data_IF_722093044796
#
_entry.id   IF_722093044796
#
_cell.length_a   1.000
_cell.length_b   1.000
_cell.length_c   1.000
_cell.angle_alpha   90.00
_cell.angle_beta   90.00
_cell.angle_gamma   90.00
#
_symmetry.space_group_name_H-M   'P 1'
#
loop_
_entity.id
_entity.type
_entity.pdbx_description
1 polymer ?
#
# COMPACT_ATOMS: atom_id res chain seq x y z
N UNK A 1 15.15 -13.46 31.23
CA UNK A 1 14.58 -12.31 30.36
C UNK A 1 13.87 -12.87 28.98
N UNK A 2 12.80 -12.39 29.09
CA UNK A 2 11.66 -12.84 28.06
C UNK A 2 12.53 -12.45 26.60
N UNK A 3 12.63 -13.15 25.31
CA UNK A 3 13.16 -12.85 24.04
C UNK A 3 12.24 -11.38 24.13
N UNK A 4 13.06 -10.77 23.58
CA UNK A 4 12.39 -9.14 22.90
C UNK A 4 11.71 -9.99 21.39
N UNK A 5 9.90 -9.35 21.49
CA UNK A 5 9.20 -9.37 20.04
C UNK A 5 9.60 -8.73 19.44
N UNK A 6 10.04 -9.50 18.24
CA UNK A 6 10.57 -8.75 16.88
C UNK A 6 9.34 -8.22 16.04
N UNK A 7 9.05 -6.91 15.64
CA UNK A 7 7.80 -6.17 14.92
C UNK A 7 8.71 -6.24 13.35
N UNK A 8 8.88 -6.93 12.69
CA UNK A 8 8.94 -6.51 10.71
C UNK A 8 8.32 -5.86 10.01
N UNK A 9 8.15 -4.72 9.54
CA UNK A 9 7.52 -4.03 8.35
C UNK A 9 8.06 -4.43 6.94
N UNK A 10 7.27 -4.83 6.08
CA UNK A 10 7.77 -4.77 4.51
C UNK A 10 7.05 -4.14 3.85
N UNK A 11 7.28 -3.87 2.74
CA UNK A 11 6.27 -3.03 1.66
C UNK A 11 6.42 -1.86 1.00
N UNK A 12 5.54 -0.98 0.65
CA UNK A 12 5.72 0.34 -0.36
C UNK A 12 5.73 1.48 0.35
N UNK A 13 5.82 2.87 0.03
CA UNK A 13 6.09 4.08 0.57
C UNK A 13 4.53 4.24 1.83
N UNK A 14 3.55 3.41 1.95
CA UNK A 14 3.01 3.79 3.13
C UNK A 14 3.56 2.79 4.05
N UNK A 15 4.15 1.61 4.00
CA UNK A 15 4.62 1.14 4.82
C UNK A 15 6.36 1.46 5.37
N UNK A 16 6.68 2.72 4.32
CA UNK A 16 8.03 2.90 4.79
C UNK A 16 7.98 4.25 5.50
N UNK A 17 6.65 4.89 5.78
CA UNK A 17 6.26 6.07 6.66
C UNK A 17 6.69 7.52 5.85
N UNK A 18 6.32 7.19 4.58
CA UNK A 18 6.31 8.81 3.73
C UNK A 18 5.01 9.42 4.41
N UNK A 19 5.55 11.10 4.04
CA UNK A 19 4.80 11.99 4.69
C UNK A 19 4.52 12.49 6.37
N UNK A 20 5.51 10.99 7.13
CA UNK A 20 5.94 11.64 8.26
C UNK A 20 7.25 11.85 8.76
N UNK A 21 8.07 13.02 8.34
CA UNK A 21 9.61 13.13 8.82
C UNK A 21 9.47 14.05 9.70
N UNK A 22 10.37 14.38 10.36
CA UNK A 22 11.74 15.42 11.07
C UNK A 22 11.67 16.47 10.28
N UNK A 23 12.20 17.94 10.97
CA UNK A 23 13.38 18.96 10.16
C UNK A 23 14.50 17.91 9.96
N UNK A 24 14.93 17.06 10.55
CA UNK A 24 16.85 16.12 10.33
C UNK A 24 16.12 15.07 9.09
N UNK A 25 15.24 15.14 8.48
CA UNK A 25 15.03 14.03 7.65
C UNK A 25 14.61 12.73 8.19
N UNK A 26 14.39 12.54 9.44
CA UNK A 26 14.25 10.68 9.99
C UNK A 26 12.82 10.97 9.63
N UNK A 27 12.74 9.42 9.19
CA UNK A 27 11.10 8.80 8.72
C UNK A 27 10.57 8.06 9.71
N UNK A 28 9.70 7.90 10.07
CA UNK A 28 8.74 7.46 11.65
C UNK A 28 7.71 6.40 11.02
N UNK A 29 6.57 7.05 10.57
CA UNK A 29 5.44 6.22 10.22
C UNK A 29 4.78 5.84 11.08
N UNK A 30 3.70 5.16 10.75
CA UNK A 30 2.77 4.24 11.73
C UNK A 30 3.69 3.29 12.15
N UNK A 31 4.46 2.64 11.29
CA UNK A 31 5.39 1.34 12.29
C UNK A 31 6.24 1.73 13.27
N UNK A 32 6.41 2.85 13.61
CA UNK A 32 7.56 3.51 14.50
C UNK A 32 6.36 3.85 15.88
N UNK A 33 5.37 4.62 15.49
CA UNK A 33 4.29 4.84 16.37
C UNK A 33 4.25 3.62 17.10
N UNK A 34 3.60 2.61 16.38
CA UNK A 34 2.80 1.38 17.06
C UNK A 34 4.20 1.06 17.93
N UNK A 35 5.60 0.80 17.28
CA UNK A 35 6.48 0.03 17.89
C UNK A 35 6.88 0.82 18.94
N UNK A 36 6.55 2.41 19.18
CA UNK A 36 6.94 2.84 20.62
C UNK A 36 5.64 2.67 21.25
N UNK A 37 4.22 1.78 21.19
CA UNK A 37 3.48 1.88 22.06
C UNK A 37 3.34 0.20 22.50
N UNK A 38 4.25 -0.78 22.25
CA UNK A 38 4.47 -1.92 22.85
C UNK A 38 5.48 -1.51 23.71
N UNK A 39 4.77 -1.95 25.31
CA UNK A 39 4.74 -2.15 26.76
C UNK A 39 5.94 -3.04 26.37
N UNK A 40 6.26 -4.15 26.19
CA UNK A 40 7.18 -4.87 26.66
C UNK A 40 8.40 -4.41 25.64
N UNK A 41 10.02 -4.91 25.81
CA UNK A 41 11.02 -4.66 24.88
C UNK A 41 10.67 -5.45 23.29
N UNK A 42 11.02 -4.45 22.42
CA UNK A 42 10.90 -5.02 21.16
C UNK A 42 12.19 -4.51 19.99
N UNK A 43 12.40 -5.46 19.12
CA UNK A 43 12.92 -5.26 18.01
C UNK A 43 11.89 -4.49 16.77
N UNK A 44 12.64 -3.75 16.73
CA UNK A 44 11.72 -3.36 14.75
C UNK A 44 12.38 -3.02 14.00
N UNK A 45 11.94 -3.72 12.99
CA UNK A 45 12.56 -3.64 11.40
C UNK A 45 12.05 -3.20 10.70
N UNK A 46 12.26 -2.10 9.52
CA UNK A 46 11.89 -1.81 8.42
C UNK A 46 12.71 -1.93 7.30
N UNK A 47 12.22 -2.81 6.43
CA UNK A 47 12.63 -2.98 5.12
C UNK A 47 12.04 -2.73 4.26
N UNK A 48 10.90 -2.04 4.32
CA UNK A 48 10.29 -1.42 3.15
C UNK A 48 10.93 -0.24 1.92
N UNK A 49 10.08 -0.12 1.15
CA UNK A 49 11.24 1.10 0.57
C UNK A 49 9.98 1.89 -0.32
N UNK A 50 10.10 2.90 -0.54
CA UNK A 50 9.12 3.76 -1.63
C UNK A 50 8.77 3.34 -3.31
N UNK A 51 7.92 3.10 -3.75
CA UNK A 51 7.37 2.24 -4.61
C UNK A 51 7.78 1.13 -4.76
N UNK A 52 7.80 0.03 -3.92
CA UNK A 52 8.05 -1.33 -4.29
C UNK A 52 6.64 -1.95 -4.70
N UNK A 53 6.60 -2.99 -5.38
CA UNK A 53 5.20 -3.83 -5.86
C UNK A 53 5.31 -4.79 -4.92
N UNK A 54 4.43 -5.35 -5.33
CA UNK A 54 4.19 -7.12 -4.41
C UNK A 54 5.76 -7.98 -4.84
N UNK A 55 6.08 -7.97 -6.21
CA UNK A 55 6.88 -8.64 -6.27
C UNK A 55 8.46 -8.32 -5.76
N UNK A 56 8.48 -7.43 -5.68
CA UNK A 56 9.77 -6.49 -5.06
C UNK A 56 9.65 -7.04 -3.40
N UNK A 57 8.68 -7.11 -2.72
CA UNK A 57 8.01 -7.67 -1.34
C UNK A 57 8.66 -8.69 -1.15
N UNK A 58 7.90 -9.59 -2.04
CA UNK A 58 8.60 -10.98 -2.02
C UNK A 58 10.05 -11.52 -2.41
N UNK A 59 10.51 -10.99 -3.39
CA UNK A 59 11.92 -11.72 -3.76
C UNK A 59 12.69 -10.97 -3.08
N UNK A 60 12.54 -9.43 -2.35
CA UNK A 60 13.86 -8.72 -2.15
C UNK A 60 13.62 -8.13 -0.46
N UNK A 61 12.41 -7.92 -0.27
CA UNK A 61 12.49 -7.27 1.15
C UNK A 61 11.82 -8.46 2.19
N UNK A 62 11.39 -9.54 1.91
CA UNK A 62 11.17 -10.57 2.55
C UNK A 62 12.51 -11.45 3.14
N UNK A 63 13.28 -12.30 2.45
CA UNK A 63 14.31 -12.49 3.03
C UNK A 63 15.27 -11.93 3.26
N UNK A 64 15.30 -10.67 3.67
CA UNK A 64 15.98 -9.49 4.79
C UNK A 64 15.31 -9.40 5.90
N UNK A 65 13.85 -10.13 6.23
CA UNK A 65 13.14 -9.47 7.50
C UNK A 65 13.30 -11.53 8.21
N UNK A 66 13.35 -12.39 7.30
CA UNK A 66 13.06 -13.34 8.07
C UNK A 66 14.31 -14.43 8.60
N UNK A 67 15.53 -13.70 8.12
CA UNK A 67 16.72 -14.10 8.93
C UNK A 67 16.56 -14.03 10.54
N UNK A 68 15.36 -12.86 11.07
CA UNK A 68 15.55 -12.45 12.20
C UNK A 68 14.37 -12.91 13.49
N UNK A 69 13.71 -14.08 12.12
CA UNK A 69 12.32 -14.87 12.91
C UNK A 69 11.62 -14.06 13.49
N UNK A 70 10.98 -12.73 12.53
CA UNK A 70 10.29 -12.23 13.39
C UNK A 70 8.25 -12.48 14.10
N UNK A 71 8.03 -12.23 14.98
CA UNK A 71 6.91 -12.88 15.12
C UNK A 71 5.79 -11.93 14.87
N UNK A 72 5.79 -10.78 14.66
CA UNK A 72 5.33 -9.72 13.47
C UNK A 72 5.48 -9.65 12.50
N UNK A 73 4.55 -9.45 11.67
CA UNK A 73 5.18 -9.26 9.91
C UNK A 73 4.14 -8.04 9.21
N UNK A 74 4.23 -7.00 9.05
CA UNK A 74 3.53 -6.04 8.42
C UNK A 74 3.46 -6.08 6.94
N UNK A 75 2.76 -6.60 5.99
CA UNK A 75 2.86 -6.82 4.46
C UNK A 75 1.81 -5.51 4.02
N UNK A 76 2.33 -4.52 3.59
CA UNK A 76 1.84 -3.09 3.39
C UNK A 76 2.01 -3.13 1.66
N UNK A 77 1.43 -3.51 0.86
CA UNK A 77 1.73 -3.18 -0.56
C UNK A 77 0.46 -3.17 -1.66
N UNK A 78 0.74 -2.95 -2.66
CA UNK A 78 -0.60 -3.09 -3.72
C UNK A 78 -0.55 -1.82 -4.52
N UNK A 79 -0.49 -0.79 -3.76
CA UNK A 79 -0.46 0.16 -4.18
C UNK A 79 0.31 0.81 -5.63
N UNK A 80 1.51 0.25 -5.62
CA UNK A 80 2.57 0.46 -6.50
C UNK A 80 2.05 -0.28 -8.05
N UNK A 81 1.76 -1.62 -7.34
CA UNK A 81 1.16 -2.66 -8.57
C UNK A 81 0.06 -2.03 -9.36
N UNK A 82 -0.95 -1.51 -8.44
CA UNK A 82 -2.05 -0.54 -9.52
C UNK A 82 -2.07 0.50 -10.32
N UNK A 83 -0.81 0.99 -9.55
CA UNK A 83 -0.26 2.05 -10.22
C UNK A 83 0.96 1.96 -11.72
N UNK A 84 0.76 0.92 -11.86
CA UNK A 84 1.63 0.59 -13.18
C UNK A 84 0.85 0.17 -14.55
N UNK A 85 1.40 -0.05 -15.69
CA UNK A 85 0.51 -0.34 -17.25
C UNK A 85 1.20 -2.09 -16.76
N UNK A 86 -0.09 -2.60 -16.89
CA UNK A 86 -0.76 -3.75 -17.00
C UNK A 86 -0.60 -4.66 -15.67
N UNK A 87 -1.08 -3.66 -14.62
CA UNK A 87 -1.14 -4.51 -13.31
C UNK A 87 -2.22 -5.62 -13.50
N UNK A 88 -1.92 -6.30 -13.14
CA UNK A 88 -2.99 -7.91 -13.35
C UNK A 88 -2.96 -7.98 -11.26
N UNK A 89 -4.16 -8.31 -11.22
CA UNK A 89 -4.83 -8.80 -9.96
C UNK A 89 -4.20 -9.93 -9.88
N UNK A 90 -3.85 -10.82 -10.26
CA UNK A 90 -3.37 -12.51 -10.46
C UNK A 90 -2.25 -12.15 -9.52
N UNK A 91 -1.64 -11.86 -10.69
CA UNK A 91 -0.30 -11.60 -10.53
C UNK A 91 0.14 -11.10 -8.88
N UNK A 92 -0.66 -10.07 -8.77
CA UNK A 92 -0.29 -9.41 -7.07
C UNK A 92 -0.78 -10.61 -6.31
N UNK A 93 -2.07 -11.72 -6.64
CA UNK A 93 -2.57 -12.40 -5.41
C UNK A 93 -1.75 -13.49 -5.54
N UNK A 94 -0.97 -14.12 -6.57
CA UNK A 94 0.29 -14.72 -6.13
C UNK A 94 1.16 -14.70 -5.35
N UNK A 95 1.58 -13.09 -5.60
CA UNK A 95 2.79 -12.66 -5.03
C UNK A 95 2.65 -12.35 -3.57
N UNK A 96 1.06 -12.05 -3.28
CA UNK A 96 1.04 -11.77 -1.92
C UNK A 96 0.98 -13.39 -1.64
N UNK A 97 0.03 -13.91 -1.72
CA UNK A 97 -0.19 -15.64 -1.31
C UNK A 97 1.07 -16.25 -1.00
N UNK A 98 2.31 -16.24 -1.41
CA UNK A 98 3.79 -16.53 -1.62
C UNK A 98 4.23 -16.17 -0.79
N UNK A 99 4.29 -14.44 -0.23
CA UNK A 99 4.31 -13.57 0.53
C UNK A 99 3.98 -14.23 2.34
N UNK A 100 3.26 -14.26 2.29
CA UNK A 100 2.29 -14.66 3.41
C UNK A 100 2.27 -16.05 3.64
N UNK A 101 2.47 -16.82 2.95
CA UNK A 101 2.48 -18.62 3.11
C UNK A 101 3.90 -18.51 3.86
N UNK A 102 4.97 -18.15 3.16
CA UNK A 102 6.22 -18.05 4.28
C UNK A 102 6.60 -17.25 5.22
N UNK A 103 5.53 -16.29 5.62
CA UNK A 103 4.97 -15.59 6.90
C UNK A 103 4.75 -16.87 8.16
N UNK A 104 3.76 -17.43 7.68
CA UNK A 104 3.04 -18.58 8.07
C UNK A 104 3.95 -19.50 8.27
N UNK A 105 4.74 -20.14 7.23
CA UNK A 105 5.29 -21.42 7.61
C UNK A 105 6.49 -20.77 9.07
N UNK A 106 7.22 -19.48 8.55
CA UNK A 106 8.05 -18.81 9.97
C UNK A 106 7.42 -18.85 11.25
N UNK A 107 6.09 -18.94 11.60
CA UNK A 107 5.06 -19.09 12.82
C UNK A 107 4.80 -17.78 12.98
N UNK A 108 5.29 -16.73 11.99
CA UNK A 108 5.17 -15.18 12.55
C UNK A 108 3.43 -14.97 11.93
N UNK A 109 2.55 -13.72 12.62
CA UNK A 109 1.73 -13.18 12.50
C UNK A 109 1.69 -12.29 11.67
N UNK A 110 0.75 -11.78 10.64
CA UNK A 110 1.02 -11.01 9.48
C UNK A 110 0.24 -10.33 9.71
N UNK A 111 0.37 -8.51 9.47
CA UNK A 111 -0.35 -7.33 9.55
C UNK A 111 -1.02 -7.11 8.09
N UNK A 112 -1.64 -6.57 7.63
CA UNK A 112 -2.11 -6.47 6.56
C UNK A 112 -2.91 -4.75 6.17
N UNK A 113 -2.78 -4.19 5.59
CA UNK A 113 -3.21 -2.52 5.50
C UNK A 113 -4.70 -2.79 4.07
N UNK A 114 -5.76 -2.39 4.14
CA UNK A 114 -6.15 -1.99 2.83
C UNK A 114 -6.04 -0.40 2.72
N UNK A 115 -5.68 -0.31 0.71
CA UNK A 115 -5.63 1.06 0.44
C UNK A 115 -7.17 1.81 0.31
N UNK A 116 -6.96 2.95 0.98
CA UNK A 116 -8.25 3.75 0.80
C UNK A 116 -8.18 4.34 -0.51
N UNK A 117 -9.67 5.14 -0.72
CA UNK A 117 -10.24 5.46 -2.11
C UNK A 117 -9.54 7.05 -2.29
N UNK A 118 -8.60 6.65 -2.95
CA UNK A 118 -7.90 8.32 -3.78
C UNK A 118 -8.80 9.19 -4.13
N UNK A 119 -10.09 8.72 -4.66
CA UNK A 119 -11.18 9.46 -4.94
C UNK A 119 -11.78 10.13 -4.25
N UNK A 120 -12.14 9.79 -2.94
CA UNK A 120 -12.57 10.94 -1.51
C UNK A 120 -11.80 11.61 -1.28
N UNK A 121 -10.15 11.68 -2.14
CA UNK A 121 -9.32 13.10 -1.19
C UNK A 121 -8.78 13.88 -2.23
N UNK A 122 -8.48 12.82 -3.94
CA UNK A 122 -7.80 13.96 -4.93
C UNK A 122 -9.27 14.47 -5.68
N UNK A 123 -9.81 15.26 -6.28
CA UNK A 123 -11.01 15.52 -7.37
C UNK A 123 -9.74 15.25 -9.06
N UNK A 124 -10.76 13.97 -9.27
CA UNK A 124 -10.15 13.13 -10.79
C UNK A 124 -11.49 13.18 -11.87
N UNK A 125 -11.57 13.25 -13.14
CA UNK A 125 -12.52 13.02 -13.74
C UNK A 125 -12.90 11.57 -13.79
N UNK A 126 -14.53 11.71 -14.17
CA UNK A 126 -15.16 10.61 -13.76
C UNK A 126 -14.60 9.23 -13.70
N UNK A 127 -14.12 9.07 -15.36
CA UNK A 127 -13.70 7.61 -15.80
C UNK A 127 -12.23 7.58 -15.31
N UNK A 128 -11.59 8.41 -15.32
CA UNK A 128 -9.96 8.51 -14.43
C UNK A 128 -10.26 7.74 -13.15
N UNK A 129 -11.43 8.42 -12.23
CA UNK A 129 -11.68 7.67 -10.65
C UNK A 129 -12.64 6.58 -10.66
N UNK A 130 -13.10 6.14 -12.00
CA UNK A 130 -14.22 4.70 -11.83
C UNK A 130 -12.83 3.84 -12.22
N UNK A 131 -11.82 3.92 -12.84
CA UNK A 131 -10.76 2.93 -13.64
C UNK A 131 -9.94 2.81 -11.92
N UNK A 132 -9.45 4.02 -11.50
CA UNK A 132 -8.82 3.70 -10.38
C UNK A 132 -9.31 2.97 -8.99
N UNK A 133 -10.64 3.26 -8.66
CA UNK A 133 -11.59 3.03 -7.88
C UNK A 133 -11.74 1.32 -7.98
N UNK A 134 -12.13 1.22 -9.52
CA UNK A 134 -11.70 -0.87 -9.84
C UNK A 134 -10.61 -1.47 -9.36
N UNK A 135 -9.49 -1.06 -9.69
CA UNK A 135 -8.52 -1.16 -9.93
C UNK A 135 -7.66 -1.33 -7.47
N UNK A 136 -8.34 -0.20 -7.31
CA UNK A 136 -8.19 -0.11 -5.78
C UNK A 136 -8.87 -1.23 -5.24
N UNK A 137 -10.26 -1.52 -5.23
CA UNK A 137 -11.46 -2.95 -5.14
C UNK A 137 -10.69 -3.76 -5.50
N UNK A 138 -9.72 -4.79 -6.64
CA UNK A 138 -9.09 -5.90 -6.65
C UNK A 138 -8.51 -5.88 -5.69
N UNK A 139 -7.26 -5.09 -5.66
CA UNK A 139 -6.26 -5.39 -4.52
C UNK A 139 -6.91 -5.26 -3.29
N UNK A 140 -8.10 -4.45 -2.78
CA UNK A 140 -8.49 -5.11 -1.88
C UNK A 140 -9.18 -5.71 -1.48
N UNK A 141 -10.03 -6.67 -1.98
CA UNK A 141 -10.59 -7.81 -2.06
C UNK A 141 -9.65 -9.23 -1.99
N UNK A 142 -8.47 -8.89 -2.61
CA UNK A 142 -7.37 -9.81 -2.45
C UNK A 142 -6.96 -9.74 -1.19
N UNK A 143 -6.66 -9.10 -0.82
CA UNK A 143 -5.70 -8.47 0.60
C UNK A 143 -7.08 -9.26 1.69
N UNK A 144 -8.23 -8.92 1.48
CA UNK A 144 -9.12 -9.17 2.58
C UNK A 144 -9.47 -10.81 2.23
N UNK A 145 -9.57 -11.46 1.26
CA UNK A 145 -9.12 -12.87 1.07
C UNK A 145 -8.04 -13.47 1.41
N UNK A 146 -6.41 -12.83 1.32
CA UNK A 146 -5.26 -13.22 2.08
C UNK A 146 -5.81 -13.18 3.59
N UNK A 147 -6.06 -12.23 4.14
CA UNK A 147 -6.36 -11.89 5.35
C UNK A 147 -6.96 -13.20 6.26
N UNK A 148 -8.14 -12.98 5.80
CA UNK A 148 -8.94 -14.54 6.06
C UNK A 148 -7.96 -16.13 5.89
N UNK A 149 -7.41 -16.25 4.84
CA UNK A 149 -6.62 -17.54 4.83
C UNK A 149 -5.29 -17.87 5.82
N UNK A 150 -4.90 -16.17 5.82
CA UNK A 150 -3.73 -16.73 6.55
C UNK A 150 -3.93 -16.27 7.93
N UNK A 151 -5.09 -16.16 8.89
CA UNK A 151 -5.49 -15.60 10.00
C UNK A 151 -4.86 -14.59 10.40
N UNK A 152 -4.53 -13.34 9.43
CA UNK A 152 -3.64 -11.98 9.48
C UNK A 152 -4.26 -10.77 10.22
N UNK A 153 -4.16 -10.23 10.76
CA UNK A 153 -4.48 -8.61 11.09
C UNK A 153 -4.94 -7.93 9.92
N UNK A 154 -5.86 -7.98 9.39
CA UNK A 154 -6.59 -6.73 8.81
C UNK A 154 -7.15 -5.51 9.32
N UNK A 155 -5.95 -4.36 8.99
CA UNK A 155 -7.05 -3.32 9.22
C UNK A 155 -7.55 -2.80 7.80
N UNK A 156 -8.80 -2.81 8.26
CA UNK A 156 -9.58 -2.02 6.86
C UNK A 156 -9.77 -0.62 6.88
N UNK A 157 -8.91 0.17 6.10
CA UNK A 157 -8.63 1.60 6.26
C UNK A 157 -9.96 1.80 5.71
N UNK A 158 -10.62 1.61 4.97
CA UNK A 158 -11.82 2.19 4.09
C UNK A 158 -13.22 2.48 5.14
N UNK A 159 -13.36 1.71 6.34
CA UNK A 159 -14.17 1.34 7.26
C UNK A 159 -14.13 2.38 8.30
N UNK A 160 -12.24 2.42 8.47
CA UNK A 160 -12.40 3.78 9.51
C UNK A 160 -13.02 4.84 9.57
N UNK A 161 -13.85 5.36 10.73
CA UNK A 161 -14.45 6.87 10.79
C UNK A 161 -13.51 7.80 10.72
N UNK A 162 -13.71 8.71 9.31
CA UNK A 162 -13.10 10.03 8.74
C UNK A 162 -11.97 9.72 8.66
N UNK A 163 -11.33 8.89 7.85
CA UNK A 163 -10.45 8.14 7.34
C UNK A 163 -9.93 9.73 6.10
N UNK A 164 -11.19 9.89 5.56
CA UNK A 164 -11.06 11.07 4.50
C UNK A 164 -10.72 12.27 4.98
N UNK A 165 -10.38 12.87 6.49
CA UNK A 165 -10.21 14.05 7.03
C UNK A 165 -8.70 14.88 6.32
N UNK A 166 -8.67 15.73 6.05
CA UNK A 166 -7.57 16.43 5.42
C UNK A 166 -5.86 16.69 6.19
N UNK A 167 -6.63 16.48 7.56
CA UNK A 167 -5.24 16.46 7.68
C UNK A 167 -4.73 15.32 8.31
N UNK A 168 -5.19 13.74 8.12
CA UNK A 168 -4.90 12.65 8.03
C UNK A 168 -3.96 12.63 7.03
N UNK A 169 -4.07 13.43 5.46
CA UNK A 169 -3.67 12.50 4.67
C UNK A 169 -2.08 13.97 4.24
N UNK A 170 -1.53 13.58 4.10
CA UNK A 170 -0.11 14.44 3.70
C UNK A 170 -0.35 15.33 1.90
N UNK A 171 0.66 16.23 1.59
CA UNK A 171 0.23 17.29 1.15
C UNK A 171 0.10 16.71 -0.75
N UNK A 172 0.67 15.26 -0.92
CA UNK A 172 0.26 14.16 -2.41
C UNK A 172 -0.77 14.10 -1.73
N UNK A 173 -1.87 13.83 -1.52
CA UNK A 173 -3.12 13.40 -1.09
C UNK A 173 -3.31 11.93 -1.16
N UNK A 174 -2.13 11.26 -1.43
CA UNK A 174 -1.89 9.68 -1.34
C UNK A 174 -1.16 9.13 -0.36
N UNK A 175 -0.20 9.55 0.64
CA UNK A 175 0.58 9.22 2.00
C UNK A 175 0.02 9.68 3.33
N UNK A 176 -0.52 8.81 3.96
CA UNK A 176 -0.63 9.53 5.65
C UNK A 176 -0.05 10.50 5.77
N UNK A 177 -0.60 11.77 6.68
CA UNK A 177 0.30 12.51 7.22
C UNK A 177 0.86 11.95 8.33
N UNK A 178 1.83 13.07 9.26
CA UNK A 178 1.96 12.28 10.66
C UNK A 178 0.84 12.37 11.21
N UNK A 179 -0.33 13.07 11.42
CA UNK A 179 -1.32 12.52 12.49
C UNK A 179 -2.24 10.77 11.66
N UNK A 180 -2.43 11.02 10.47
CA UNK A 180 -2.51 9.44 9.51
C UNK A 180 -1.87 8.76 9.96
N UNK A 181 -0.79 8.71 10.00
CA UNK A 181 0.33 7.45 10.55
C UNK A 181 0.29 6.92 11.94
N UNK A 182 0.13 8.24 12.61
CA UNK A 182 -0.40 7.80 14.57
C UNK A 182 -1.82 7.20 14.50
N UNK A 183 -2.84 7.30 13.61
CA UNK A 183 -3.79 7.19 13.71
C UNK A 183 -3.97 5.92 13.05
N UNK A 184 -3.30 5.66 12.09
CA UNK A 184 -2.99 3.96 11.24
C UNK A 184 -2.41 3.03 12.96
N UNK A 185 -1.54 3.36 13.25
CA UNK A 185 -0.70 3.03 13.74
C UNK A 185 -1.52 2.54 15.24
N UNK A 186 -2.72 3.58 15.84
CA UNK A 186 -3.42 3.51 16.83
C UNK A 186 -4.37 2.32 16.93
N UNK A 187 -5.28 2.29 15.14
CA UNK A 187 -6.13 1.20 15.20
C UNK A 187 -5.25 -0.29 15.01
N UNK A 188 -4.18 -0.54 14.77
CA UNK A 188 -3.49 -1.74 14.39
C UNK A 188 -2.99 -1.70 16.24
N UNK A 189 -3.04 -1.07 17.07
CA UNK A 189 -2.75 -0.90 18.42
C UNK A 189 -3.88 -1.59 18.88
N UNK A 190 -4.72 -0.97 18.57
CA UNK A 190 -6.54 -1.40 19.01
C UNK A 190 -6.46 -3.31 18.19
N UNK A 191 -6.39 -3.75 17.05
CA UNK A 191 -6.48 -4.80 16.68
C UNK A 191 -5.48 -5.43 17.62
N UNK A 192 -3.97 -5.22 17.54
CA UNK A 192 -3.33 -5.99 18.22
C UNK A 192 -3.70 -6.71 19.68
N UNK A 193 -4.21 -5.55 20.52
CA UNK A 193 -4.84 -5.93 21.55
C UNK A 193 -5.74 -6.75 21.53
N UNK A 194 -6.79 -6.74 20.85
CA UNK A 194 -7.46 -7.86 20.67
C UNK A 194 -7.01 -9.56 20.34
N UNK A 195 -5.87 -9.28 20.02
CA UNK A 195 -4.89 -10.75 19.83
C UNK A 195 -4.14 -11.12 20.92
N UNK A 196 -4.19 -10.13 21.97
CA UNK A 196 -3.65 -10.24 23.41
C UNK A 196 -1.90 -10.03 23.22
N UNK A 197 -1.70 -9.01 22.60
CA UNK A 197 -0.73 -8.59 22.37
C UNK A 197 -0.89 -6.93 23.54
N UNK A 198 0.45 -6.95 24.31
CA UNK A 198 0.85 -5.76 25.16
C UNK A 198 1.49 -4.39 24.72
N UNK A 199 0.24 -3.45 23.96
CA UNK A 199 0.41 -2.42 23.57
C UNK A 199 -0.55 -1.62 23.66
N UNK A 200 -0.41 -0.73 24.43
CA UNK A 200 -1.09 0.95 24.85
C UNK A 200 -1.85 1.82 23.47
N UNK A 201 -2.51 2.73 23.79
CA UNK A 201 -2.96 3.55 22.73
C UNK A 201 -1.63 4.22 22.61
N UNK A 202 -1.99 4.50 21.25
CA UNK A 202 -1.04 5.59 20.23
C UNK A 202 -1.28 6.82 21.04
N UNK A 203 0.46 7.91 21.15
CA UNK A 203 0.32 9.17 21.67
C UNK A 203 0.47 9.91 20.50
N UNK A 204 -0.56 10.44 20.15
CA UNK A 204 -0.64 11.69 19.12
C UNK A 204 -0.09 13.29 19.17
N UNK A 205 0.66 13.00 18.34
CA UNK A 205 1.32 14.80 18.24
C UNK A 205 0.76 15.43 16.70
N UNK A 206 0.13 16.47 17.60
CA UNK A 206 -1.07 17.39 16.53
C UNK A 206 0.29 18.56 15.67
N UNK A 207 1.54 18.37 15.46
CA UNK A 207 2.45 19.09 15.16
C UNK A 207 2.40 18.71 13.84
N UNK A 208 2.01 19.87 13.02
CA UNK A 208 2.57 19.46 11.30
C UNK A 208 4.09 19.75 11.23
N UNK A 209 4.11 18.71 10.45
CA UNK A 209 6.01 18.56 10.52
C UNK A 209 6.24 19.35 9.45
N UNK A 210 5.18 19.81 8.77
CA UNK A 210 5.73 20.64 7.38
C UNK A 210 5.54 21.42 7.37
N UNK A 211 5.98 23.45 6.80
CA UNK A 211 5.53 24.33 6.70
C UNK A 211 4.76 24.56 5.24
N UNK A 212 4.15 25.49 4.83
CA UNK A 212 3.88 25.58 3.30
C UNK A 212 5.08 25.05 2.37
N UNK A 213 5.97 26.50 3.09
CA UNK A 213 7.30 25.85 2.36
C UNK A 213 8.09 24.43 2.21
N UNK A 214 7.71 23.88 2.74
CA UNK A 214 8.59 22.60 2.63
C UNK A 214 7.65 21.65 2.20
N UNK A 215 6.10 21.86 1.95
CA UNK A 215 5.39 21.20 1.57
C UNK A 215 5.47 21.74 0.42
N UNK A 216 5.59 22.83 -0.67
CA UNK A 216 6.14 22.85 -1.92
C UNK A 216 7.69 22.09 -2.00
N UNK A 217 8.33 22.52 -1.76
CA UNK A 217 9.80 21.57 -1.69
C UNK A 217 9.37 20.31 -1.71
N UNK A 218 8.84 19.79 -1.33
CA UNK A 218 8.37 18.11 -1.53
C UNK A 218 7.79 17.80 -2.34
N UNK A 219 6.72 18.40 -3.02
CA UNK A 219 6.19 18.25 -4.32
C UNK A 219 7.43 18.51 -5.31
N UNK A 220 7.80 19.61 -5.15
CA UNK A 220 8.87 19.32 -6.67
C UNK A 220 10.03 18.48 -6.39
N UNK A 221 10.51 17.95 -5.25
CA UNK A 221 11.91 17.09 -5.23
C UNK A 221 10.79 15.88 -5.29
N UNK A 222 9.76 15.35 -5.18
CA UNK A 222 9.49 13.68 -5.12
C UNK A 222 7.56 13.83 -5.50
N UNK A 223 7.01 14.42 -5.35
CA UNK A 223 5.70 14.58 -5.96
C UNK A 223 5.75 15.04 -7.85
N UNK A 224 6.34 16.08 -7.91
CA UNK A 224 6.54 16.19 -9.83
C UNK A 224 7.09 14.98 -10.46
N UNK A 225 8.40 15.00 -10.04
CA UNK A 225 9.18 13.78 -10.97
C UNK A 225 8.71 12.22 -10.72
N UNK A 226 7.47 11.81 -9.94
CA UNK A 226 6.70 11.11 -9.82
C UNK A 226 5.03 10.78 -10.42
N UNK A 227 5.01 12.67 -10.52
CA UNK A 227 3.85 12.74 -11.50
C UNK A 227 4.23 12.57 -12.93
N UNK A 228 5.32 13.02 -13.34
CA UNK A 228 5.73 13.09 -15.03
C UNK A 228 6.17 11.73 -14.93
N UNK A 229 7.00 11.05 -14.27
CA UNK A 229 6.93 9.40 -14.68
C UNK A 229 5.88 9.31 -14.93
N UNK A 230 4.63 8.89 -14.14
CA UNK A 230 3.60 8.39 -14.03
C UNK A 230 2.34 8.61 -15.55
N UNK A 231 2.92 10.19 -15.80
CA UNK A 231 1.65 10.46 -17.20
C UNK A 231 2.22 10.19 -18.53
N UNK A 232 3.73 9.82 -17.76
CA UNK A 232 3.99 8.92 -19.26
C UNK A 232 3.53 7.50 -19.84
N UNK A 233 3.87 6.91 -18.90
CA UNK A 233 3.83 5.11 -18.52
C UNK A 233 2.18 4.80 -17.81
N UNK A 234 1.51 5.69 -16.62
CA UNK A 234 0.29 5.25 -16.55
C UNK A 234 -1.17 6.41 -17.70
N UNK A 235 -0.91 7.16 -17.37
CA UNK A 235 -2.25 8.05 -18.02
C UNK A 235 -2.46 7.33 -19.29
N UNK A 236 -1.88 7.23 -20.58
CA UNK A 236 -1.87 6.69 -21.76
C UNK A 236 -2.99 5.54 -21.08
N UNK A 237 -2.57 4.29 -20.81
CA UNK A 237 -3.27 3.23 -20.33
C UNK A 237 -4.30 3.21 -19.49
N UNK A 238 -4.55 4.47 -18.73
CA UNK A 238 -6.34 4.88 -17.70
C UNK A 238 -6.85 5.69 -18.99
N UNK A 239 -6.18 6.10 -19.80
CA UNK A 239 -7.53 6.68 -21.07
C UNK A 239 -7.59 5.60 -21.86
N UNK A 240 -7.01 5.40 -22.03
CA UNK A 240 -7.18 3.64 -23.01
C UNK A 240 -8.25 2.59 -22.62
N UNK A 241 -8.27 2.55 -21.03
CA UNK A 241 -9.22 1.69 -20.62
C UNK A 241 -10.28 2.65 -20.08
N UNK A 242 -10.36 3.69 -19.70
CA UNK A 242 -11.57 4.63 -20.10
C UNK A 242 -12.19 4.52 -21.09
N UNK A 243 -11.73 4.87 -22.69
CA UNK A 243 -12.36 4.51 -23.53
C UNK A 243 -13.11 3.32 -23.80
N UNK A 244 -12.26 2.21 -23.27
CA UNK A 244 -12.56 0.65 -23.07
C UNK A 244 -14.33 0.62 -22.16
N UNK A 245 -14.18 1.48 -21.14
CA UNK A 245 -15.10 1.16 -19.96
C UNK A 245 -16.50 2.11 -20.54
N UNK A 246 -16.08 3.39 -21.76
CA UNK A 246 -17.28 3.50 -22.10
C UNK A 246 -17.66 2.88 -23.35
N UNK A 247 -17.12 2.09 -23.70
CA UNK A 247 -17.85 0.80 -25.25
C UNK A 247 -18.65 0.13 -24.43
N UNK A 248 -17.86 -0.62 -23.27
CA UNK A 248 -18.63 -1.79 -22.38
C UNK A 248 -20.42 -0.91 -22.27
N UNK A 249 -20.09 -0.05 -21.04
CA UNK A 249 -21.17 0.97 -21.16
C UNK A 249 -22.38 1.00 -22.21
N UNK A 250 -22.00 1.89 -23.44
CA UNK A 250 -22.70 1.70 -24.24
C UNK A 250 -23.15 0.25 -24.77
N UNK A 251 -22.56 -0.88 -24.89
CA UNK A 251 -22.88 -1.96 -25.38
C UNK A 251 -24.23 -2.91 -24.47
N UNK A 252 -24.23 -2.39 -23.26
CA UNK A 252 -24.11 -3.19 -21.71
C UNK A 252 -25.24 -2.61 -21.23
N UNK A 253 -25.48 -1.36 -22.01
CA UNK A 253 -26.96 -0.10 -21.61
C UNK A 253 -28.42 -0.62 -21.26
N UNK A 254 -28.90 -1.62 -21.85
CA UNK A 254 -29.86 -2.82 -21.39
C UNK A 254 -29.76 -3.74 -20.86
N UNK A 255 -28.58 -3.74 -19.92
CA UNK A 255 -28.91 -4.92 -19.15
C UNK A 255 -28.80 -4.16 -17.63
N UNK A 256 -30.25 -4.58 -17.07
CA UNK A 256 -30.52 -4.24 -15.77
C UNK A 256 -29.05 -4.54 -14.68
N UNK A 257 -28.87 -3.28 -13.73
CA UNK A 257 -27.60 -3.90 -13.03
C UNK A 257 -28.23 -4.91 -11.58
N UNK A 258 -27.72 -6.11 -12.31
CA UNK A 258 -27.48 -7.15 -11.62
C UNK A 258 -25.55 -7.71 -11.53
N UNK A 259 -24.71 -6.78 -10.45
CA UNK A 259 -24.05 -7.86 -10.20
C UNK A 259 -23.27 -8.96 -10.90
N UNK A 260 -22.93 -8.69 -11.98
CA UNK A 260 -21.89 -9.32 -13.08
C UNK A 260 -20.17 -8.32 -13.39
N UNK A 261 -19.44 -8.07 -12.06
CA UNK A 261 -18.26 -7.60 -11.94
C UNK A 261 -17.62 -8.11 -13.30
N UNK A 262 -18.07 -7.48 -14.84
CA UNK A 262 -17.00 -7.17 -16.13
C UNK A 262 -15.79 -7.32 -15.99
N UNK A 263 -14.61 -8.64 -16.05
CA UNK A 263 -13.29 -8.12 -15.81
C UNK A 263 -13.04 -7.99 -17.71
N UNK A 264 -12.69 -6.64 -17.82
CA UNK A 264 -11.73 -6.99 -18.96
C UNK A 264 -10.60 -7.15 -18.78
N UNK A 265 -9.99 -8.82 -18.73
CA UNK A 265 -8.63 -8.79 -18.64
C UNK A 265 -7.55 -7.77 -18.65
N UNK A 266 -7.03 -7.50 -17.53
CA UNK A 266 -6.04 -6.90 -17.66
C UNK A 266 -4.74 -7.21 -18.07
N UNK A 267 -4.80 -8.84 -19.02
CA UNK A 267 -3.55 -9.41 -19.49
C UNK A 267 -4.08 -9.27 -20.77
N UNK A 268 -3.27 -8.51 -21.42
CA UNK A 268 -2.41 -9.25 -22.80
C UNK A 268 -1.40 -7.52 -23.51
N UNK A 269 -0.55 -7.03 -22.64
CA UNK A 269 0.44 -6.31 -23.47
C UNK A 269 1.83 -6.86 -22.83
N UNK A 270 2.12 -7.60 -22.09
CA UNK A 270 3.21 -8.42 -21.70
C UNK A 270 3.87 -9.46 -22.91
N UNK A 271 3.37 -9.72 -23.57
CA UNK A 271 3.85 -10.44 -24.64
C UNK A 271 4.22 -9.81 -26.22
N UNK A 272 4.24 -8.58 -25.65
CA UNK A 272 4.56 -7.80 -27.57
C UNK A 272 6.78 -7.10 -27.25
N UNK A 273 6.74 -7.29 -26.22
CA UNK A 273 8.39 -6.62 -25.83
C UNK A 273 9.32 -7.62 -25.30
N UNK A 274 8.81 -9.16 -24.58
CA UNK A 274 10.29 -9.19 -23.94
C UNK A 274 11.25 -9.96 -24.95
N UNK A 275 10.98 -9.98 -26.49
CA UNK A 275 12.29 -10.13 -27.27
C UNK A 275 13.05 -9.26 -28.14
N UNK A 276 12.97 -8.00 -27.58
CA UNK A 276 14.32 -7.38 -28.22
C UNK A 276 15.49 -6.38 -27.26
N UNK A 277 15.20 -6.97 -25.47
CA UNK A 277 16.12 -6.28 -24.89
C UNK A 277 17.77 -7.42 -24.39
N UNK A 278 18.08 -8.89 -25.37
CA UNK A 278 18.66 -10.03 -24.59
C UNK A 278 19.67 -9.62 -25.20
N UNK A 279 20.23 -8.78 -25.75
CA UNK A 279 21.59 -8.48 -26.64
C UNK A 279 22.05 -7.39 -26.44
N UNK A 280 22.55 -6.90 -25.63
CA UNK A 280 23.93 -6.02 -25.52
C UNK A 280 24.72 -5.55 -24.16
N UNK A 281 25.03 -6.67 -23.66
CA UNK A 281 26.08 -6.47 -22.22
C UNK A 281 27.48 -7.39 -22.84
N UNK A 282 28.17 -6.55 -23.63
CA UNK A 282 29.84 -6.92 -23.59
C UNK A 282 30.56 -5.49 -24.25
N UNK A 283 31.15 -5.19 -23.14
CA UNK A 283 31.98 -4.30 -22.93
C UNK A 283 32.14 -3.08 -22.19
#
# INVERSE_FOLDING_TARGET
MQKPLTLAIIGDSAASGVGDSDLHGNHFGWGYHLAQAFTEPLIYINASRPGAQSKEVLHEQLPKILIHEPELVAVIVGGNDLLRNGFSPEVFEVNLNETLRQIEEMGATAMLLELHDPTEIVPMPYLVARVCRRRVDAVNRITRKMAKRYSAILLETRSLEKIYDRNKWHVDRMHPSRHGHQFIADNFAHLLRMRGFEVDPVIFTFKNNRSRKDSIIWMLKNGTPWFLKRSVDLLPAILILSIYELIYMARHRNERAESNIYYPDFAAHADIHINRLQNEKVS
#
